data_IF_241763288874
#
_entry.id   IF_241763288874
#
_cell.length_a   1.000
_cell.length_b   1.000
_cell.length_c   1.000
_cell.angle_alpha   90.00
_cell.angle_beta   90.00
_cell.angle_gamma   90.00
#
_symmetry.space_group_name_H-M   'P 1'
#
loop_
_entity.id
_entity.type
_entity.pdbx_description
1 polymer ?
#
# COMPACT_ATOMS: atom_id res chain seq x y z
N UNK A 1 -40.64 50.95 -40.20
CA UNK A 1 -39.91 49.55 -40.38
C UNK A 1 -39.13 49.02 -39.41
N UNK A 2 -39.75 47.65 -39.18
CA UNK A 2 -38.73 46.98 -37.53
C UNK A 2 -38.37 45.83 -38.94
N UNK A 3 -36.90 46.43 -38.31
CA UNK A 3 -36.33 45.04 -38.43
C UNK A 3 -36.21 44.23 -37.38
N UNK A 4 -36.86 42.48 -38.02
CA UNK A 4 -36.44 41.52 -36.99
C UNK A 4 -35.40 40.97 -36.98
N UNK A 5 -34.37 41.21 -36.09
CA UNK A 5 -33.09 40.15 -35.46
C UNK A 5 -33.60 39.20 -35.67
N UNK A 6 -33.38 37.98 -36.55
CA UNK A 6 -33.72 36.80 -36.38
C UNK A 6 -32.38 36.34 -35.47
N UNK A 7 -33.05 35.33 -34.16
CA UNK A 7 -32.08 34.69 -33.32
C UNK A 7 -31.04 33.71 -34.05
N UNK A 8 -30.48 33.86 -34.44
CA UNK A 8 -29.36 32.66 -35.51
C UNK A 8 -28.90 31.82 -33.88
N UNK A 9 -29.60 31.27 -32.82
CA UNK A 9 -29.19 30.12 -32.45
C UNK A 9 -28.68 28.96 -33.77
N UNK A 10 -27.78 29.28 -33.71
CA UNK A 10 -26.34 28.59 -34.32
C UNK A 10 -26.32 27.06 -34.01
N UNK A 11 -27.44 25.86 -34.38
CA UNK A 11 -27.58 24.65 -34.07
C UNK A 11 -25.89 24.11 -34.19
N UNK A 12 -25.54 23.61 -33.10
CA UNK A 12 -23.88 23.04 -33.52
C UNK A 12 -24.05 22.11 -34.82
N UNK A 13 -22.68 22.35 -35.39
CA UNK A 13 -22.06 21.39 -36.88
C UNK A 13 -22.54 20.31 -36.08
N UNK A 14 -22.69 19.44 -37.02
CA UNK A 14 -22.69 18.00 -36.96
C UNK A 14 -21.57 17.00 -36.73
N UNK A 15 -20.75 17.62 -37.12
CA UNK A 15 -19.13 17.50 -37.45
C UNK A 15 -18.51 17.40 -35.96
N UNK A 16 -18.88 18.96 -35.11
CA UNK A 16 -18.31 19.05 -34.06
C UNK A 16 -18.94 18.38 -33.18
N UNK A 17 -20.07 18.11 -33.11
CA UNK A 17 -21.21 17.69 -32.09
C UNK A 17 -20.00 15.40 -32.40
N UNK A 18 -20.12 15.29 -33.40
CA UNK A 18 -19.89 13.62 -33.54
C UNK A 18 -17.80 14.02 -33.09
N UNK A 19 -17.44 14.80 -32.78
CA UNK A 19 -15.72 15.03 -32.32
C UNK A 19 -16.15 14.85 -30.59
N UNK A 20 -16.61 15.60 -30.43
CA UNK A 20 -16.82 16.13 -29.06
C UNK A 20 -17.29 14.67 -28.02
N UNK A 21 -18.61 13.77 -28.65
CA UNK A 21 -18.88 12.39 -28.43
C UNK A 21 -17.66 11.28 -28.60
N UNK A 22 -17.18 11.62 -29.86
CA UNK A 22 -15.61 11.03 -29.48
C UNK A 22 -14.85 11.08 -28.71
N UNK A 23 -13.91 12.85 -28.11
CA UNK A 23 -13.03 13.07 -26.80
C UNK A 23 -14.00 12.47 -25.77
N UNK A 24 -15.32 12.74 -25.82
CA UNK A 24 -16.14 12.26 -24.42
C UNK A 24 -15.62 10.45 -23.90
N UNK A 25 -15.85 9.75 -25.09
CA UNK A 25 -15.88 8.45 -24.95
C UNK A 25 -14.25 7.71 -24.82
N UNK A 26 -13.19 8.60 -25.12
CA UNK A 26 -11.56 8.74 -25.03
C UNK A 26 -11.38 9.57 -23.20
N UNK A 27 -12.05 10.21 -22.91
CA UNK A 27 -11.63 10.92 -21.48
C UNK A 27 -12.33 9.42 -20.06
N UNK A 28 -13.58 9.26 -20.76
CA UNK A 28 -14.25 8.18 -19.55
C UNK A 28 -14.55 6.78 -20.54
N UNK A 29 -13.28 5.99 -20.45
CA UNK A 29 -13.68 5.14 -20.83
C UNK A 29 -14.77 4.21 -19.45
N UNK A 30 -15.31 3.11 -20.28
CA UNK A 30 -16.61 2.74 -19.15
C UNK A 30 -15.68 1.34 -18.43
N UNK A 31 -16.16 1.20 -16.96
CA UNK A 31 -15.55 0.11 -16.43
C UNK A 31 -15.99 -1.16 -16.66
N UNK A 32 -15.74 -2.65 -16.51
CA UNK A 32 -16.41 -3.37 -16.92
C UNK A 32 -17.54 -3.55 -15.92
N UNK A 33 -18.60 -4.28 -16.33
CA UNK A 33 -19.97 -4.29 -15.77
C UNK A 33 -20.03 -5.19 -14.52
N UNK A 34 -18.62 -5.90 -14.39
CA UNK A 34 -18.76 -7.18 -13.26
C UNK A 34 -18.55 -6.75 -11.97
N UNK A 35 -19.37 -5.39 -11.74
CA UNK A 35 -19.01 -5.05 -9.95
C UNK A 35 -18.83 -5.99 -9.04
N UNK A 36 -19.71 -7.13 -8.89
CA UNK A 36 -19.09 -8.11 -7.60
C UNK A 36 -18.30 -9.11 -8.03
N UNK A 37 -17.18 -9.55 -9.34
CA UNK A 37 -16.51 -9.78 -9.28
C UNK A 37 -15.04 -8.93 -9.19
N UNK A 38 -15.62 -7.49 -9.61
CA UNK A 38 -14.27 -6.62 -9.92
C UNK A 38 -14.22 -6.47 -7.82
N UNK A 39 -14.51 -7.15 -7.06
CA UNK A 39 -13.98 -7.35 -6.08
C UNK A 39 -13.55 -8.09 -5.25
N UNK A 40 -14.93 -9.53 -5.61
CA UNK A 40 -14.43 -11.25 -5.01
C UNK A 40 -13.39 -11.49 -5.83
N UNK A 41 -12.50 -11.21 -6.95
CA UNK A 41 -11.42 -11.82 -7.48
C UNK A 41 -10.25 -11.27 -6.86
N UNK A 42 -9.78 -9.73 -7.04
CA UNK A 42 -9.14 -9.35 -5.98
C UNK A 42 -8.88 -9.69 -4.54
N UNK A 43 -9.97 -9.89 -3.74
CA UNK A 43 -10.55 -10.13 -2.44
C UNK A 43 -9.33 -12.07 -1.97
N UNK A 44 -10.20 -12.48 -3.49
CA UNK A 44 -9.77 -13.60 -3.43
C UNK A 44 -8.21 -14.20 -3.17
N UNK A 45 -7.41 -12.98 -4.39
CA UNK A 45 -6.37 -13.71 -4.70
C UNK A 45 -5.38 -12.96 -3.57
N UNK A 46 -6.05 -11.76 -2.49
CA UNK A 46 -5.56 -11.20 -1.57
C UNK A 46 -5.27 -12.46 0.04
N UNK A 47 -6.28 -12.94 -0.49
CA UNK A 47 -6.92 -14.12 0.61
C UNK A 47 -5.74 -15.37 0.45
N UNK A 48 -5.53 -15.46 -0.51
CA UNK A 48 -4.72 -16.41 -1.22
C UNK A 48 -3.51 -15.91 -0.67
N UNK A 49 -3.07 -14.88 -1.43
CA UNK A 49 -1.36 -14.61 -0.80
C UNK A 49 -1.59 -14.33 0.40
N UNK A 50 -2.20 -13.70 1.26
CA UNK A 50 -2.21 -13.79 2.96
C UNK A 50 -1.67 -15.00 3.44
N UNK A 51 -2.79 -15.60 2.82
CA UNK A 51 -2.60 -17.26 3.36
C UNK A 51 -1.13 -17.69 3.20
N UNK A 52 -0.76 -17.46 2.01
CA UNK A 52 1.15 -18.00 1.84
C UNK A 52 1.77 -16.74 2.61
N UNK A 53 1.51 -15.96 2.88
CA UNK A 53 2.41 -15.16 3.76
C UNK A 53 1.90 -15.33 4.97
N UNK A 54 1.67 -15.48 6.19
CA UNK A 54 0.93 -16.13 7.51
C UNK A 54 1.12 -17.13 7.68
N UNK A 55 1.42 -18.45 6.46
CA UNK A 55 1.81 -19.97 6.82
C UNK A 55 3.39 -20.08 6.83
N UNK A 56 3.50 -20.47 8.71
CA UNK A 56 4.57 -20.65 9.08
C UNK A 56 5.14 -19.20 9.11
N UNK A 57 4.42 -18.31 9.60
CA UNK A 57 5.36 -16.98 9.98
C UNK A 57 6.39 -17.33 11.33
N UNK A 58 6.18 -17.96 11.82
CA UNK A 58 6.74 -18.03 13.12
C UNK A 58 8.18 -19.00 12.34
N UNK A 59 8.01 -19.36 11.60
CA UNK A 59 9.73 -20.29 11.33
C UNK A 59 10.52 -19.14 10.51
N UNK A 60 11.75 -19.13 10.19
CA UNK A 60 12.60 -19.37 11.90
C UNK A 60 12.22 -18.46 12.50
N UNK A 61 12.68 -19.23 14.15
CA UNK A 61 12.99 -17.96 15.61
C UNK A 61 13.85 -17.84 15.29
N UNK A 62 14.87 -17.23 14.64
CA UNK A 62 15.91 -16.27 14.69
C UNK A 62 15.47 -14.63 13.50
N UNK A 63 16.07 -13.71 14.44
CA UNK A 63 16.16 -12.72 13.41
C UNK A 63 17.10 -12.91 12.41
N UNK A 64 16.66 -12.54 10.97
CA UNK A 64 16.90 -12.40 9.67
C UNK A 64 17.55 -11.43 9.41
N UNK A 65 18.54 -11.16 8.88
CA UNK A 65 18.68 -9.53 8.27
C UNK A 65 18.76 -8.77 8.91
N UNK A 66 18.09 -7.68 8.36
CA UNK A 66 17.73 -5.92 9.02
C UNK A 66 16.94 -6.56 10.01
N UNK A 67 16.12 -7.48 10.85
CA UNK A 67 15.42 -7.62 11.86
C UNK A 67 16.29 -7.32 12.97
N UNK A 68 17.99 -7.80 12.85
CA UNK A 68 18.97 -7.91 13.62
C UNK A 68 18.70 -6.49 14.26
N UNK A 69 18.29 -5.37 13.82
CA UNK A 69 18.22 -4.00 13.93
C UNK A 69 16.87 -3.55 14.16
N UNK A 70 16.01 -3.33 13.49
CA UNK A 70 14.60 -3.12 13.53
C UNK A 70 13.88 -3.52 14.53
N UNK A 71 13.92 -4.86 15.20
CA UNK A 71 13.02 -5.49 16.08
C UNK A 71 13.26 -4.87 17.21
N UNK A 72 14.72 -4.85 17.47
CA UNK A 72 14.73 -4.11 19.04
C UNK A 72 14.72 -2.70 19.11
N UNK A 73 14.76 -1.80 17.94
CA UNK A 73 14.56 -0.67 17.74
C UNK A 73 12.95 -0.50 18.00
N UNK A 74 12.01 -1.08 17.24
CA UNK A 74 10.12 -1.43 17.50
C UNK A 74 10.20 -1.16 19.04
N UNK A 75 10.86 -2.65 19.90
CA UNK A 75 10.44 -2.62 20.98
C UNK A 75 11.26 -1.84 21.92
N UNK A 76 12.23 -1.20 21.65
CA UNK A 76 12.76 -0.06 21.98
C UNK A 76 11.73 0.98 22.14
N UNK A 77 11.40 1.72 21.00
CA UNK A 77 10.23 2.39 20.94
C UNK A 77 9.16 2.56 21.75
N UNK A 78 8.67 1.02 21.46
CA UNK A 78 7.23 0.89 22.58
C UNK A 78 7.55 0.78 24.45
N UNK A 79 8.84 0.60 24.65
CA UNK A 79 8.60 0.69 26.41
C UNK A 79 9.73 1.98 26.61
N UNK A 80 10.30 2.70 25.54
CA UNK A 80 10.70 3.88 26.36
C UNK A 80 10.31 5.09 25.17
N UNK A 81 9.93 4.88 24.13
CA UNK A 81 9.48 6.01 23.21
C UNK A 81 10.18 6.17 22.11
N UNK A 82 11.51 5.70 22.82
CA UNK A 82 12.68 6.53 21.90
C UNK A 82 13.84 5.17 21.76
N UNK A 83 14.50 4.75 20.52
CA UNK A 83 15.39 4.00 20.67
C UNK A 83 16.97 4.32 21.36
N UNK A 84 16.91 2.85 22.42
CA UNK A 84 18.02 2.74 23.38
C UNK A 84 19.17 1.96 22.88
N UNK A 85 20.21 2.10 22.97
CA UNK A 85 21.32 1.68 22.44
C UNK A 85 21.10 0.15 23.36
N UNK A 86 21.23 -1.00 22.36
CA UNK A 86 20.88 -2.17 22.91
C UNK A 86 22.07 -3.22 23.72
N UNK A 87 21.85 -4.36 24.73
CA UNK A 87 22.93 -4.17 25.34
C UNK A 87 24.18 -5.04 24.54
N UNK A 88 25.51 -4.52 24.95
CA UNK A 88 26.16 -5.64 24.09
C UNK A 88 27.63 -5.89 25.19
N UNK A 89 28.42 -6.31 24.91
CA UNK A 89 29.62 -6.87 25.66
C UNK A 89 31.03 -7.23 24.47
N UNK A 90 31.90 -6.04 25.22
CA UNK A 90 33.36 -6.37 24.02
C UNK A 90 33.54 -7.72 23.39
N UNK A 91 33.57 -8.75 23.73
CA UNK A 91 33.17 -10.45 23.12
C UNK A 91 32.13 -10.89 22.22
N UNK A 92 30.92 -10.19 22.65
CA UNK A 92 29.59 -10.63 22.18
C UNK A 92 28.69 -9.78 21.65
N UNK A 93 28.87 -8.47 20.80
CA UNK A 93 27.88 -7.45 19.79
C UNK A 93 26.59 -7.79 19.94
N UNK A 94 25.95 -9.01 19.91
CA UNK A 94 25.15 -9.45 19.33
C UNK A 94 24.48 -10.14 21.09
N UNK A 95 24.72 -9.94 22.03
CA UNK A 95 23.92 -10.46 22.92
C UNK A 95 22.58 -10.40 23.02
N UNK A 96 22.10 -8.93 22.68
CA UNK A 96 20.20 -8.34 22.74
C UNK A 96 19.80 -9.59 21.67
N UNK A 97 20.52 -9.74 20.51
CA UNK A 97 19.59 -10.70 19.48
C UNK A 97 19.47 -12.38 20.29
N UNK A 98 20.87 -12.82 21.03
CA UNK A 98 20.56 -14.10 21.42
C UNK A 98 19.42 -14.23 22.44
N UNK A 99 19.41 -12.71 23.05
CA UNK A 99 18.06 -12.76 24.77
C UNK A 99 16.85 -12.85 24.13
N UNK A 100 16.73 -12.04 22.69
CA UNK A 100 15.36 -11.85 22.18
C UNK A 100 14.95 -13.26 21.59
N UNK A 101 15.83 -14.33 20.96
CA UNK A 101 15.87 -15.10 20.58
C UNK A 101 15.79 -16.59 21.62
N UNK A 102 16.06 -16.22 23.10
CA UNK A 102 16.04 -16.77 24.26
C UNK A 102 14.34 -16.68 24.66
N UNK A 103 13.91 -15.51 23.87
CA UNK A 103 12.27 -15.30 24.44
C UNK A 103 12.35 -13.79 25.88
N UNK A 104 13.58 -13.47 26.09
CA UNK A 104 13.87 -12.38 27.15
C UNK A 104 13.10 -10.98 26.42
N UNK A 105 12.32 -10.54 27.46
CA UNK A 105 11.43 -9.28 26.94
C UNK A 105 12.53 -7.99 27.40
N UNK A 106 13.00 -8.39 28.47
CA UNK A 106 13.80 -7.01 29.87
C UNK A 106 15.46 -7.37 29.73
N UNK A 107 15.93 -6.29 30.02
CA UNK A 107 17.10 -6.16 30.34
C UNK A 107 17.85 -6.34 28.87
N UNK A 108 17.57 -5.94 27.64
CA UNK A 108 17.61 -6.03 26.03
C UNK A 108 18.63 -4.56 25.96
N UNK A 109 18.26 -3.50 26.97
CA UNK A 109 19.10 -1.91 26.77
C UNK A 109 20.19 -1.76 27.36
N UNK A 110 20.76 -0.93 27.54
CA UNK A 110 21.88 -0.72 28.58
C UNK A 110 21.26 0.35 29.25
N UNK A 111 21.24 0.39 30.83
CA UNK A 111 20.81 1.09 31.80
C UNK A 111 21.70 2.58 31.38
N UNK A 112 19.85 3.48 31.45
CA UNK A 112 20.44 4.85 31.12
C UNK A 112 21.05 5.55 32.28
N UNK A 113 21.75 6.31 32.29
CA UNK A 113 22.94 7.09 33.18
C UNK A 113 23.24 8.42 32.36
N UNK A 114 22.52 9.10 32.64
CA UNK A 114 22.64 10.61 31.79
C UNK A 114 22.11 10.41 30.43
N UNK A 115 22.59 11.43 29.58
CA UNK A 115 22.37 11.91 28.01
C UNK A 115 23.11 10.94 27.03
N UNK A 116 23.34 9.61 27.37
CA UNK A 116 24.11 8.13 26.71
C UNK A 116 23.16 7.52 26.15
N UNK A 117 21.72 7.13 25.98
CA UNK A 117 21.59 6.56 26.17
C UNK A 117 20.16 5.75 24.65
N UNK A 118 20.69 7.04 24.33
CA UNK A 118 19.97 6.72 22.59
C UNK A 118 20.79 6.19 21.60
N UNK A 119 20.43 5.78 20.93
CA UNK A 119 20.80 4.86 19.33
C UNK A 119 21.03 5.89 18.61
N UNK A 120 22.05 5.95 17.72
CA UNK A 120 21.85 6.20 16.73
C UNK A 120 20.63 5.76 15.86
N UNK A 121 19.28 7.15 14.85
CA UNK A 121 18.76 6.75 14.16
C UNK A 121 19.41 6.46 12.67
N UNK A 122 19.36 5.13 12.33
CA UNK A 122 19.98 5.11 10.82
C UNK A 122 18.82 5.11 9.73
N UNK A 123 17.31 4.60 10.12
CA UNK A 123 16.22 5.13 9.33
C UNK A 123 15.33 5.89 9.76
N UNK A 124 14.21 6.49 9.05
CA UNK A 124 12.40 6.79 9.47
C UNK A 124 12.32 5.89 10.03
N UNK A 125 11.32 6.37 11.36
CA UNK A 125 10.86 5.54 12.29
C UNK A 125 9.60 5.08 12.05
N UNK A 126 8.68 5.54 10.71
CA UNK A 126 7.37 5.30 10.50
C UNK A 126 7.16 3.33 10.32
N UNK A 127 8.30 2.90 9.75
CA UNK A 127 8.40 1.15 9.56
C UNK A 127 8.83 0.49 10.69
N UNK A 128 9.54 1.34 11.93
CA UNK A 128 10.16 0.51 12.94
C UNK A 128 8.82 0.48 13.79
N UNK A 129 7.59 1.65 13.57
CA UNK A 129 6.50 1.93 14.67
C UNK A 129 5.83 0.68 13.73
N UNK A 130 5.11 0.58 12.63
CA UNK A 130 4.49 -0.49 12.24
C UNK A 130 4.85 -2.05 12.64
N UNK A 131 6.41 -2.18 12.95
CA UNK A 131 6.97 -3.48 13.04
C UNK A 131 6.09 -3.54 14.94
N UNK A 132 6.69 -2.11 15.80
CA UNK A 132 6.09 -2.29 16.95
C UNK A 132 4.28 -2.47 17.19
N UNK A 133 3.56 -2.24 15.97
CA UNK A 133 2.20 -2.71 16.34
C UNK A 133 2.48 -3.89 16.44
N UNK A 134 2.88 -4.98 15.50
CA UNK A 134 3.25 -6.23 15.45
C UNK A 134 3.00 -6.53 16.66
N UNK A 135 4.72 -6.08 17.71
CA UNK A 135 5.25 -6.95 18.85
C UNK A 135 4.29 -6.22 19.71
N UNK A 136 3.43 -4.85 19.89
CA UNK A 136 2.74 -4.58 21.12
C UNK A 136 1.29 -5.61 21.29
N UNK A 137 1.11 -6.48 19.62
CA UNK A 137 -0.21 -7.21 19.57
C UNK A 137 -0.01 -8.56 20.22
N UNK A 138 1.30 -8.93 19.97
CA UNK A 138 1.58 -10.69 19.99
C UNK A 138 2.74 -10.76 20.63
N UNK A 139 3.35 -9.56 21.03
CA UNK A 139 4.88 -10.26 22.23
C UNK A 139 5.95 -9.96 20.96
N UNK A 140 7.05 -9.77 21.61
CA UNK A 140 8.63 -9.86 21.47
C UNK A 140 8.57 -11.34 21.18
N UNK A 141 8.42 -11.37 19.12
CA UNK A 141 8.41 -12.55 19.30
C UNK A 141 8.30 -12.97 17.28
N UNK A 142 9.01 -13.86 16.42
CA UNK A 142 8.95 -14.59 15.53
C UNK A 142 7.80 -13.87 14.87
N UNK A 143 6.93 -14.20 15.37
CA UNK A 143 5.28 -13.91 14.42
C UNK A 143 4.92 -12.01 14.69
N UNK A 144 5.28 -11.68 16.04
CA UNK A 144 4.99 -10.43 16.51
C UNK A 144 5.66 -9.35 15.03
N UNK A 145 7.29 -9.41 15.37
CA UNK A 145 7.41 -8.33 14.72
C UNK A 145 7.23 -8.61 12.80
N UNK A 146 7.18 -9.59 12.41
CA UNK A 146 7.00 -10.41 11.12
C UNK A 146 5.15 -9.76 10.75
N UNK A 147 4.14 -10.11 11.67
CA UNK A 147 3.07 -9.89 11.35
C UNK A 147 2.46 -8.31 10.72
N UNK A 148 3.03 -7.36 10.84
CA UNK A 148 2.90 -6.12 10.29
C UNK A 148 3.13 -6.36 8.64
N UNK A 149 4.21 -7.20 8.63
CA UNK A 149 4.79 -6.90 7.34
C UNK A 149 4.30 -7.78 6.62
N UNK A 150 3.57 -8.93 6.73
CA UNK A 150 3.12 -10.01 6.43
C UNK A 150 1.40 -9.39 6.22
N UNK A 151 0.54 -8.51 6.62
CA UNK A 151 -0.47 -7.71 6.51
C UNK A 151 -0.17 -6.30 5.74
N UNK A 152 1.01 -5.68 5.66
CA UNK A 152 0.75 -4.72 4.32
C UNK A 152 1.13 -5.53 3.02
N UNK A 153 1.96 -6.80 3.18
CA UNK A 153 2.45 -7.65 1.97
C UNK A 153 1.00 -8.03 1.43
N UNK A 154 0.02 -8.27 2.10
CA UNK A 154 -1.19 -8.92 1.55
C UNK A 154 -1.86 -7.66 1.15
N UNK A 155 -1.85 -6.41 1.64
CA UNK A 155 -2.71 -5.53 1.53
C UNK A 155 -1.82 -4.90 -0.12
N UNK A 156 -0.93 -5.17 0.04
CA UNK A 156 0.12 -4.83 -1.38
C UNK A 156 -0.76 -5.19 -2.36
N UNK A 157 -1.09 -7.14 -2.19
CA UNK A 157 -2.13 -8.12 -3.54
C UNK A 157 -2.81 -6.79 -3.81
N UNK A 158 -3.69 -6.95 -2.64
CA UNK A 158 -5.14 -6.43 -3.00
C UNK A 158 -4.93 -4.78 -3.64
N UNK A 159 -4.10 -3.49 -3.52
CA UNK A 159 -3.86 -2.55 -4.05
C UNK A 159 -3.24 -3.07 -5.55
N UNK A 160 -2.29 -3.91 -5.60
CA UNK A 160 -2.09 -4.13 -7.36
C UNK A 160 -3.12 -4.59 -8.03
N UNK A 161 -3.92 -5.43 -7.77
CA UNK A 161 -5.26 -5.98 -8.37
C UNK A 161 -6.30 -5.15 -8.92
N UNK A 162 -6.22 -3.64 -7.92
CA UNK A 162 -7.12 -2.92 -8.13
C UNK A 162 -6.63 -1.56 -8.85
N UNK A 163 -5.26 -1.48 -8.80
CA UNK A 163 -4.43 -0.49 -9.91
C UNK A 163 -4.57 -1.06 -11.32
N UNK A 164 -4.49 -2.29 -11.42
CA UNK A 164 -4.07 -3.10 -12.59
C UNK A 164 -5.66 -3.31 -13.91
N UNK A 165 -6.45 -3.62 -12.65
CA UNK A 165 -7.92 -3.59 -13.21
C UNK A 165 -8.15 -2.00 -13.38
N UNK A 166 -7.95 -1.00 -12.50
CA UNK A 166 -7.62 0.18 -12.74
C UNK A 166 -7.41 0.61 -14.00
N UNK A 167 -6.63 0.09 -14.55
CA UNK A 167 -5.20 0.37 -15.63
C UNK A 167 -6.01 -0.06 -16.64
N UNK A 168 -6.33 -1.38 -16.68
CA UNK A 168 -6.37 -2.32 -18.16
C UNK A 168 -7.88 -2.32 -18.21
N UNK A 169 -8.73 -1.89 -17.42
CA UNK A 169 -10.41 -1.89 -17.93
C UNK A 169 -10.71 -3.58 -17.76
N UNK A 170 -9.91 -4.16 -16.95
CA UNK A 170 -10.18 -6.03 -17.13
C UNK A 170 -9.72 -6.66 -15.44
N UNK A 171 -10.70 -6.98 -14.87
CA UNK A 171 -10.53 -7.71 -13.81
C UNK A 171 -9.90 -9.06 -13.76
N UNK A 172 -9.69 -9.71 -14.82
CA UNK A 172 -8.97 -10.87 -14.85
C UNK A 172 -7.49 -10.13 -14.93
N UNK A 173 -6.83 -9.35 -15.90
CA UNK A 173 -5.93 -9.10 -15.90
C UNK A 173 -5.40 -8.44 -13.92
N UNK A 174 -6.34 -7.30 -13.30
CA UNK A 174 -6.68 -7.24 -12.23
C UNK A 174 -5.83 -8.34 -11.58
N UNK A 175 -6.41 -9.22 -11.50
CA UNK A 175 -6.33 -10.88 -10.51
C UNK A 175 -4.97 -11.05 -10.64
N UNK A 176 -4.73 -10.89 -11.93
CA UNK A 176 -3.28 -11.83 -12.99
C UNK A 176 -2.08 -10.97 -11.94
N UNK A 177 -2.31 -9.44 -12.12
CA UNK A 177 -1.02 -8.70 -11.32
C UNK A 177 -0.94 -9.46 -9.85
N UNK A 178 -2.43 -9.53 -9.55
CA UNK A 178 -1.83 -9.34 -8.11
C UNK A 178 -1.71 -11.40 -7.63
N UNK A 179 -1.89 -12.04 -8.34
CA UNK A 179 -1.91 -13.51 -8.34
C UNK A 179 -0.23 -13.66 -8.89
N UNK A 180 0.69 -12.89 -9.94
CA UNK A 180 1.77 -12.90 -9.85
C UNK A 180 2.66 -12.52 -8.67
N UNK A 181 2.41 -10.88 -8.54
CA UNK A 181 2.57 -10.65 -7.11
C UNK A 181 2.59 -11.72 -5.87
N UNK A 182 1.74 -12.45 -5.61
CA UNK A 182 1.60 -12.91 -4.83
C UNK A 182 2.67 -14.49 -4.85
N UNK A 183 3.19 -14.66 -5.83
CA UNK A 183 4.12 -15.79 -6.29
C UNK A 183 5.28 -15.21 -6.30
N UNK A 184 5.60 -13.89 -6.36
CA UNK A 184 7.10 -13.55 -6.59
C UNK A 184 7.70 -13.72 -5.18
N UNK A 185 9.34 -14.14 -5.60
CA UNK A 185 9.55 -14.39 -4.33
C UNK A 185 10.50 -13.44 -3.55
N UNK A 186 10.49 -12.29 -4.60
CA UNK A 186 11.70 -11.26 -3.63
C UNK A 186 10.72 -10.90 -2.56
N UNK A 187 9.41 -10.38 -3.23
CA UNK A 187 7.91 -9.85 -2.57
C UNK A 187 7.65 -10.64 -1.44
N UNK A 188 7.64 -12.11 -1.39
CA UNK A 188 7.16 -12.71 -0.38
C UNK A 188 8.33 -13.09 0.84
N UNK A 189 9.45 -13.20 0.28
CA UNK A 189 10.52 -12.81 1.67
C UNK A 189 10.52 -11.85 2.50
N UNK A 190 10.22 -10.48 1.66
CA UNK A 190 10.01 -9.07 2.06
C UNK A 190 8.89 -8.98 3.20
N UNK A 191 7.54 -9.64 2.56
CA UNK A 191 6.54 -9.51 3.03
C UNK A 191 6.50 -10.56 4.56
N UNK A 192 7.55 -11.13 4.31
CA UNK A 192 7.61 -12.08 5.67
C UNK A 192 8.60 -11.87 6.65
N UNK A 193 9.47 -10.76 6.37
CA UNK A 193 10.61 -10.37 7.36
C UNK A 193 10.29 -9.19 8.00
N UNK A 194 10.70 -8.77 9.10
CA UNK A 194 10.06 -7.21 9.85
C UNK A 194 11.31 -6.62 9.33
N UNK A 195 11.01 -6.16 7.87
CA UNK A 195 11.92 -5.14 7.30
C UNK A 195 10.71 -3.96 6.67
N UNK A 196 12.02 -2.78 6.79
CA UNK A 196 11.25 -1.37 6.51
C UNK A 196 10.62 -1.67 4.82
N UNK A 197 10.98 -2.36 4.06
CA UNK A 197 11.06 -2.10 2.55
C UNK A 197 9.77 -2.33 1.96
N UNK A 198 9.33 -3.15 3.05
CA UNK A 198 7.60 -3.93 2.31
C UNK A 198 6.55 -2.81 2.49
N UNK A 199 6.89 -1.77 3.95
CA UNK A 199 6.36 -0.98 3.66
C UNK A 199 6.17 0.64 2.90
N UNK A 200 7.39 0.73 2.59
CA UNK A 200 7.93 1.78 1.66
C UNK A 200 7.15 1.10 -0.03
N UNK A 201 7.62 -0.28 -0.28
CA UNK A 201 7.08 0.12 -1.28
C UNK A 201 5.37 -0.28 -1.21
N UNK A 202 4.44 -0.76 -0.06
CA UNK A 202 3.05 -0.83 0.17
C UNK A 202 2.81 1.26 -0.38
N UNK A 203 3.33 1.79 0.40
CA UNK A 203 3.41 3.68 0.80
C UNK A 203 3.38 3.93 -0.95
N UNK A 204 4.31 3.40 -1.68
CA UNK A 204 4.60 4.09 -2.94
C UNK A 204 3.46 3.49 -4.03
N UNK A 205 3.38 2.24 -3.80
CA UNK A 205 2.31 1.38 -4.31
C UNK A 205 0.91 2.30 -4.29
N UNK A 206 0.23 2.44 -3.04
CA UNK A 206 -1.19 3.79 -2.68
C UNK A 206 -0.43 5.03 -3.39
N UNK A 207 0.45 5.08 -3.10
CA UNK A 207 0.30 7.04 -3.70
C UNK A 207 0.38 6.92 -5.21
N UNK A 208 0.76 5.80 -6.16
CA UNK A 208 0.55 5.42 -7.31
C UNK A 208 -1.13 5.14 -7.59
N UNK A 209 -1.76 4.46 -6.65
CA UNK A 209 -3.00 4.38 -6.50
C UNK A 209 -3.71 5.70 -6.57
N UNK A 210 -3.55 6.94 -5.49
CA UNK A 210 -4.41 7.95 -5.78
C UNK A 210 -4.33 8.63 -6.79
N UNK A 211 -2.46 9.15 -7.59
CA UNK A 211 -2.42 9.50 -8.74
C UNK A 211 -3.37 9.01 -9.90
N UNK A 212 -3.71 7.84 -10.12
CA UNK A 212 -4.40 6.78 -10.91
C UNK A 212 -6.36 7.42 -10.63
N UNK A 213 -6.34 7.57 -9.60
CA UNK A 213 -7.33 8.23 -8.95
C UNK A 213 -8.08 9.31 -9.38
N UNK A 214 -7.13 10.17 -8.58
CA UNK A 214 -7.09 12.22 -9.10
C UNK A 214 -7.31 12.06 -10.69
N UNK A 215 -6.33 11.28 -11.61
CA UNK A 215 -6.30 11.52 -13.40
C UNK A 215 -7.47 11.51 -13.48
N UNK A 216 -8.57 9.93 -12.94
CA UNK A 216 -9.71 9.53 -13.74
C UNK A 216 -10.57 10.71 -12.85
N UNK A 217 -11.00 11.08 -12.23
CA UNK A 217 -11.30 12.11 -11.62
C UNK A 217 -11.42 13.60 -12.20
N UNK A 218 -10.66 14.08 -12.42
CA UNK A 218 -10.05 14.98 -13.34
C UNK A 218 -10.82 14.54 -15.11
N UNK A 219 -10.19 13.40 -15.06
CA UNK A 219 -10.94 13.34 -16.88
C UNK A 219 -12.06 13.26 -16.99
N UNK A 220 -13.02 12.59 -15.65
CA UNK A 220 -14.67 12.62 -15.69
C UNK A 220 -15.10 14.29 -15.53
N UNK A 221 -14.20 14.75 -14.91
CA UNK A 221 -14.43 16.66 -14.96
C UNK A 221 -14.74 17.15 -16.23
N UNK A 222 -13.51 17.01 -16.79
CA UNK A 222 -13.51 17.62 -18.11
C UNK A 222 -14.41 16.92 -18.85
N UNK A 223 -15.19 15.60 -19.08
CA UNK A 223 -15.93 14.94 -19.62
C UNK A 223 -16.90 15.55 -19.45
N UNK A 224 -17.62 16.07 -18.35
CA UNK A 224 -18.78 16.73 -17.66
C UNK A 224 -18.52 18.00 -18.32
N UNK A 225 -17.52 19.05 -18.12
CA UNK A 225 -17.40 20.29 -18.76
C UNK A 225 -17.79 20.52 -20.43
N UNK A 226 -17.06 19.39 -21.24
CA UNK A 226 -17.67 19.00 -22.86
C UNK A 226 -19.26 18.83 -22.93
N UNK A 227 -19.86 17.67 -22.18
CA UNK A 227 -21.29 17.47 -21.88
C UNK A 227 -22.10 18.82 -21.54
N UNK A 228 -21.42 19.78 -20.96
CA UNK A 228 -22.76 20.71 -20.72
C UNK A 228 -22.98 21.69 -21.64
N UNK A 229 -21.61 21.76 -22.70
CA UNK A 229 -21.46 22.63 -24.06
C UNK A 229 -22.36 22.18 -24.75
N UNK A 230 -22.54 20.93 -24.86
CA UNK A 230 -23.18 19.86 -25.84
C UNK A 230 -25.15 20.11 -25.51
N UNK A 231 -25.39 20.15 -24.33
CA UNK A 231 -26.52 19.91 -24.11
C UNK A 231 -26.85 18.44 -23.64
N UNK A 232 -26.03 18.15 -23.23
CA UNK A 232 -26.06 16.19 -23.33
C UNK A 232 -26.03 15.98 -21.79
N UNK A 233 -27.10 14.85 -21.36
CA UNK A 233 -27.09 14.47 -19.95
C UNK A 233 -25.63 14.42 -19.37
N UNK A 234 -26.05 14.86 -17.93
CA UNK A 234 -24.65 14.39 -17.02
C UNK A 234 -24.15 12.57 -16.86
N UNK A 235 -22.90 13.16 -17.10
CA UNK A 235 -22.29 11.59 -16.99
C UNK A 235 -22.51 11.18 -15.21
N UNK A 236 -23.05 9.77 -15.07
CA UNK A 236 -22.60 9.55 -13.75
C UNK A 236 -21.45 8.73 -13.52
N UNK A 237 -20.58 9.01 -13.11
CA UNK A 237 -19.25 8.70 -12.35
C UNK A 237 -19.20 6.69 -11.82
N UNK A 238 -18.58 5.83 -12.91
CA UNK A 238 -18.55 4.56 -12.55
C UNK A 238 -17.64 4.47 -11.51
N UNK A 239 -17.90 4.75 -10.30
CA UNK A 239 -17.22 4.01 -9.07
C UNK A 239 -17.37 2.73 -8.48
#
# INVERSE_FOLDING_TARGET
MMGTEADVTAMPDTDEAGRLAVLRARLVAPMPGDRPWGWLGPLLVTAFGGWLRFNRLRVPRALIFDETYYVKDAWSILQHGVEWVPISKPHDPNLANQLIIAGHTTGLFQPCSGSGCGEYVVQPEVGKLLIAVGEWLFGLNSFGWRFSSAVFGSLAILLICRIARRMTRSTLLGCLAGLLMSLDGLEFVLSRTGILDIFLMFFVLAAFGCVLIDRDQSRARLAEGVARRDGGPPLRPAW
#
